data_IF_308889838908
#
_entry.id   IF_308889838908
#
_cell.length_a   1.000
_cell.length_b   1.000
_cell.length_c   1.000
_cell.angle_alpha   90.00
_cell.angle_beta   90.00
_cell.angle_gamma   90.00
#
_symmetry.space_group_name_H-M   'P 1'
#
loop_
_entity.id
_entity.type
_entity.pdbx_description
1 polymer ?
#
# COMPACT_ATOMS: atom_id res chain seq x y z
N UNK A 1 -7.83 -7.62 14.62
CA UNK A 1 -6.44 -7.82 13.74
C UNK A 1 -6.02 -9.25 13.74
N UNK A 2 -5.60 -9.64 12.53
CA UNK A 2 -5.08 -10.53 12.54
C UNK A 2 -3.57 -10.72 13.93
N UNK A 3 -3.58 -12.30 14.08
CA UNK A 3 -3.08 -12.19 14.96
C UNK A 3 -1.44 -12.28 14.62
N UNK A 4 -0.30 -11.42 15.65
CA UNK A 4 1.10 -10.76 15.53
C UNK A 4 1.08 -10.06 13.97
N UNK A 5 0.02 -9.30 13.70
CA UNK A 5 0.23 -9.63 12.33
C UNK A 5 0.40 -9.71 10.67
N UNK A 6 0.84 -11.23 11.18
CA UNK A 6 0.63 -12.35 9.79
C UNK A 6 -0.35 -12.68 8.79
N UNK A 7 -0.98 -11.97 8.80
CA UNK A 7 -1.98 -12.11 7.63
C UNK A 7 -2.65 -10.75 7.20
N UNK A 8 -3.66 -10.83 5.88
CA UNK A 8 -3.92 -10.12 5.49
C UNK A 8 -5.64 -9.99 4.95
N UNK A 9 -6.20 -11.27 5.92
CA UNK A 9 -7.42 -11.10 5.57
C UNK A 9 -8.17 -10.54 7.17
N UNK A 10 -7.93 -10.02 8.23
CA UNK A 10 -8.20 -9.75 9.11
C UNK A 10 -9.04 -10.47 9.90
N UNK A 11 -8.71 -12.04 9.73
CA UNK A 11 -9.12 -12.85 10.84
C UNK A 11 -8.24 -13.51 11.74
N UNK A 12 -9.15 -13.68 13.11
CA UNK A 12 -8.62 -14.09 14.16
C UNK A 12 -9.06 -15.13 15.23
N UNK A 13 -8.26 -16.18 15.17
CA UNK A 13 -9.32 -17.45 15.85
C UNK A 13 -9.48 -17.30 17.87
N UNK A 14 -9.04 -16.14 17.84
CA UNK A 14 -9.01 -16.02 19.54
C UNK A 14 -10.26 -14.75 19.63
N UNK A 15 -10.26 -13.77 19.08
CA UNK A 15 -11.41 -12.62 19.01
C UNK A 15 -12.24 -12.66 18.49
N UNK A 16 -12.07 -13.51 17.46
CA UNK A 16 -12.99 -13.58 16.09
C UNK A 16 -12.70 -12.66 15.08
N UNK A 17 -13.14 -12.46 13.98
CA UNK A 17 -13.39 -11.33 12.53
C UNK A 17 -14.35 -11.03 13.02
N UNK A 18 -13.86 -9.28 12.65
CA UNK A 18 -14.70 -8.17 12.29
C UNK A 18 -15.64 -8.65 11.26
N UNK A 19 -17.16 -8.07 11.06
CA UNK A 19 -18.04 -8.21 10.33
C UNK A 19 -17.82 -7.09 9.36
N UNK A 20 -17.59 -7.19 8.22
CA UNK A 20 -17.00 -6.00 6.84
C UNK A 20 -18.44 -5.29 6.55
N UNK A 21 -18.84 -4.14 7.25
CA UNK A 21 -19.72 -3.39 7.28
C UNK A 21 -20.52 -3.18 5.69
N UNK A 22 -19.21 -2.88 4.55
CA UNK A 22 -19.63 -2.90 3.33
C UNK A 22 -19.55 -4.50 2.34
N UNK A 23 -19.57 -5.12 2.99
CA UNK A 23 -19.77 -6.34 2.37
C UNK A 23 -19.88 -7.55 3.64
N UNK A 24 -21.11 -8.10 3.73
CA UNK A 24 -21.20 -8.72 5.23
C UNK A 24 -21.30 -10.34 4.25
N UNK A 25 -20.35 -11.32 4.89
CA UNK A 25 -19.95 -12.36 4.83
C UNK A 25 -18.66 -12.30 4.17
N UNK A 26 -17.93 -11.03 3.96
CA UNK A 26 -16.59 -11.20 2.95
C UNK A 26 -15.95 -10.91 4.17
N UNK A 27 -14.53 -11.08 4.27
CA UNK A 27 -13.78 -10.66 5.39
C UNK A 27 -13.14 -9.12 5.06
N UNK A 28 -13.06 -8.42 6.53
CA UNK A 28 -12.48 -6.94 5.99
C UNK A 28 -10.96 -7.02 6.14
N UNK A 29 -10.47 -7.86 5.47
CA UNK A 29 -8.78 -7.56 5.32
C UNK A 29 -7.93 -7.21 6.45
N UNK A 30 -6.40 -7.24 6.22
CA UNK A 30 -5.60 -7.02 7.58
C UNK A 30 -4.59 -6.50 7.23
N UNK A 31 -3.68 -6.56 8.00
CA UNK A 31 -3.96 -7.30 9.86
C UNK A 31 -4.72 -6.30 10.56
N UNK A 32 -4.82 -4.42 9.61
CA UNK A 32 -5.71 -3.67 10.69
C UNK A 32 -7.67 -3.78 10.68
N UNK A 33 -7.54 -4.99 10.77
CA UNK A 33 -9.24 -5.17 10.34
C UNK A 33 -10.14 -4.56 11.52
N UNK A 34 -9.93 -4.72 13.07
CA UNK A 34 -11.27 -3.82 13.44
C UNK A 34 -10.64 -2.44 13.26
N UNK A 35 -9.44 -1.81 13.23
CA UNK A 35 -9.56 -0.58 12.75
C UNK A 35 -10.03 0.00 11.66
N UNK A 36 -10.30 -0.43 10.51
CA UNK A 36 -10.91 -0.38 9.39
C UNK A 36 -12.50 -0.70 9.40
N UNK A 37 -12.97 -2.14 10.08
CA UNK A 37 -14.64 -1.97 10.15
C UNK A 37 -15.02 -0.69 10.99
N UNK A 38 -14.08 -0.46 12.13
CA UNK A 38 -14.72 0.76 13.29
C UNK A 38 -15.08 1.74 12.77
N UNK A 39 -13.98 2.32 11.22
CA UNK A 39 -14.33 3.74 10.87
C UNK A 39 -15.68 3.25 9.87
N UNK A 40 -15.32 2.37 9.34
CA UNK A 40 -16.57 1.98 7.96
C UNK A 40 -17.78 1.24 8.17
N UNK A 41 -17.88 0.95 9.82
CA UNK A 41 -18.91 0.91 10.56
C UNK A 41 -19.80 3.11 11.33
N UNK A 42 -18.99 3.38 11.07
CA UNK A 42 -18.82 4.75 11.86
C UNK A 42 -19.09 4.74 13.30
N UNK A 43 -18.27 3.77 14.20
CA UNK A 43 -18.10 3.64 15.41
C UNK A 43 -17.24 4.86 15.75
N UNK A 44 -16.27 5.41 14.99
CA UNK A 44 -15.12 6.60 15.28
C UNK A 44 -15.00 7.05 13.98
N UNK A 45 -14.54 8.75 13.60
CA UNK A 45 -14.16 9.22 12.78
C UNK A 45 -13.08 8.95 12.34
N UNK A 46 -12.19 8.44 12.74
CA UNK A 46 -10.95 7.97 12.55
C UNK A 46 -10.44 7.03 13.17
N UNK A 47 -9.02 6.21 12.95
CA UNK A 47 -8.28 5.19 13.55
C UNK A 47 -7.03 4.64 13.10
N UNK A 48 -6.21 4.35 14.35
CA UNK A 48 -5.18 3.72 13.41
C UNK A 48 -4.61 2.63 13.20
N UNK A 49 -3.80 1.96 12.43
CA UNK A 49 -2.80 0.84 12.27
C UNK A 49 -1.76 0.62 12.11
N UNK A 50 -1.21 -0.51 11.46
CA UNK A 50 0.06 -0.61 11.29
C UNK A 50 0.13 -0.91 10.13
N UNK A 51 1.00 -0.93 8.66
CA UNK A 51 1.32 -1.47 7.88
C UNK A 51 2.93 -1.59 7.40
N UNK A 52 3.30 -2.80 7.61
CA UNK A 52 4.37 -3.64 7.65
C UNK A 52 4.43 -3.66 5.93
N UNK A 53 3.08 -4.31 5.17
CA UNK A 53 3.58 -5.18 4.18
C UNK A 53 2.03 -4.28 2.90
N UNK A 54 1.00 -4.08 3.73
CA UNK A 54 -0.40 -3.71 3.27
C UNK A 54 -1.45 -3.52 4.26
N UNK A 55 -1.08 -3.37 5.53
CA UNK A 55 -1.95 -3.83 6.76
C UNK A 55 -2.97 -2.69 7.09
N UNK A 56 -2.89 -1.88 6.51
CA UNK A 56 -3.45 -0.08 6.22
C UNK A 56 -4.31 -0.22 5.23
N UNK A 57 -3.53 -0.43 4.21
CA UNK A 57 -3.97 0.05 2.53
C UNK A 57 -4.68 -1.11 2.14
N UNK A 58 -5.21 -2.77 2.46
CA UNK A 58 -5.76 -3.64 2.29
C UNK A 58 -7.30 -3.82 3.26
N UNK A 59 -7.43 -3.51 3.85
CA UNK A 59 -8.35 -3.65 4.98
C UNK A 59 -9.39 -2.10 4.55
N UNK A 60 -8.65 -0.84 4.42
CA UNK A 60 -8.78 0.06 3.73
C UNK A 60 -9.27 0.12 2.06
N UNK A 61 -9.33 -0.66 1.25
CA UNK A 61 -9.34 -1.03 0.03
C UNK A 61 -11.16 -1.96 -0.08
N UNK A 62 -11.16 -3.16 1.31
CA UNK A 62 -12.15 -4.08 1.47
C UNK A 62 -13.27 -3.08 2.32
N UNK A 63 -12.64 -2.30 3.17
CA UNK A 63 -13.99 -1.25 4.08
C UNK A 63 -14.07 -0.41 3.00
N UNK A 64 -14.22 0.11 1.92
CA UNK A 64 -14.63 1.16 1.22
C UNK A 64 -14.67 2.46 1.93
N UNK A 65 -13.38 2.73 2.67
CA UNK A 65 -12.76 3.55 3.14
C UNK A 65 -11.63 4.47 2.17
N UNK A 66 -11.05 5.77 3.21
CA UNK A 66 -9.68 5.95 3.19
C UNK A 66 -8.67 5.77 4.14
N UNK A 67 -7.44 4.97 3.88
CA UNK A 67 -6.37 5.03 4.23
C UNK A 67 -5.33 5.37 3.78
N UNK A 68 -4.12 5.77 4.66
CA UNK A 68 -2.85 6.33 4.59
C UNK A 68 -2.13 5.49 5.41
N UNK A 69 -1.13 5.41 4.77
CA UNK A 69 0.49 4.30 4.99
C UNK A 69 1.39 6.02 4.33
N UNK A 70 2.15 6.49 5.40
CA UNK A 70 2.80 7.69 5.32
C UNK A 70 4.07 7.25 4.78
N UNK A 71 5.26 7.82 4.62
CA UNK A 71 6.67 7.54 4.24
C UNK A 71 6.66 7.04 5.18
N UNK A 72 7.81 5.93 5.42
CA UNK A 72 8.29 5.41 6.55
C UNK A 72 9.15 6.23 8.05
N UNK A 73 9.23 5.96 8.46
CA UNK A 73 9.57 6.95 9.62
C UNK A 73 8.85 8.20 10.10
N UNK A 74 8.08 8.47 9.55
CA UNK A 74 7.37 10.20 9.20
C UNK A 74 6.43 10.15 10.66
N UNK A 75 6.00 9.07 11.27
CA UNK A 75 5.59 9.06 12.42
C UNK A 75 6.70 7.83 13.14
N UNK A 76 6.46 8.83 14.71
CA UNK A 76 7.25 7.36 15.68
C UNK A 76 6.59 6.57 15.81
N UNK A 77 7.71 4.61 15.58
CA UNK A 77 6.70 3.76 15.87
C UNK A 77 7.30 3.49 17.39
N UNK A 78 7.57 4.17 18.40
CA UNK A 78 7.91 3.71 19.59
C UNK A 78 6.71 3.18 20.09
N UNK A 79 6.84 2.09 20.62
CA UNK A 79 6.11 1.26 21.66
C UNK A 79 4.94 0.31 20.94
N UNK A 80 5.23 0.88 19.30
CA UNK A 80 4.17 0.04 18.31
C UNK A 80 4.94 -1.26 18.37
N UNK A 81 4.04 -2.77 18.43
CA UNK A 81 4.92 -3.80 18.94
C UNK A 81 5.56 -4.09 17.28
N UNK A 82 6.75 -4.69 17.05
CA UNK A 82 7.54 -4.70 16.19
C UNK A 82 7.09 -6.18 15.02
N UNK A 83 7.29 -6.05 13.98
CA UNK A 83 6.83 -7.04 13.35
C UNK A 83 7.69 -7.45 12.02
N UNK A 84 8.24 -6.23 11.44
CA UNK A 84 9.78 -5.78 10.45
C UNK A 84 9.53 -4.25 10.98
N UNK A 85 10.83 -3.80 11.13
CA UNK A 85 10.78 -2.01 11.89
C UNK A 85 11.10 -1.81 10.65
N UNK A 86 12.01 -2.29 9.80
CA UNK A 86 12.65 -1.85 8.59
C UNK A 86 11.19 -1.45 7.08
N UNK A 87 10.20 -1.88 7.77
CA UNK A 87 9.01 -1.50 6.85
C UNK A 87 7.52 -0.96 7.69
N UNK A 88 7.69 -1.54 9.41
CA UNK A 88 6.94 -1.33 10.12
C UNK A 88 6.40 0.42 9.87
N UNK A 89 5.16 0.71 9.59
CA UNK A 89 4.87 2.15 9.72
C UNK A 89 3.41 2.18 9.81
N UNK A 90 3.27 3.12 10.93
CA UNK A 90 2.04 3.29 11.58
C UNK A 90 1.25 4.42 10.42
N UNK A 91 0.00 4.26 10.59
CA UNK A 91 -1.08 4.72 9.50
C UNK A 91 -2.66 4.80 9.99
N UNK A 92 -2.85 5.59 8.92
CA UNK A 92 -4.65 6.41 9.26
C UNK A 92 -5.93 5.79 8.39
N UNK A 93 -6.60 5.72 9.34
CA UNK A 93 -8.25 5.71 8.49
C UNK A 93 -9.48 6.14 8.82
N UNK A 94 -10.08 6.77 7.55
CA UNK A 94 -11.06 7.43 7.64
C UNK A 94 -12.14 7.27 6.56
N UNK A 95 -13.43 8.09 6.55
CA UNK A 95 -14.26 8.07 6.10
C UNK A 95 -14.21 8.70 4.43
N UNK A 96 -13.72 10.15 4.97
CA UNK A 96 -13.42 11.20 4.10
C UNK A 96 -12.09 12.02 4.49
N UNK A 97 -11.05 12.46 3.11
CA UNK A 97 -10.40 12.96 3.28
C UNK A 97 -10.11 14.33 4.00
N UNK A 98 -11.16 15.03 4.79
CA UNK A 98 -11.21 16.19 5.76
C UNK A 98 -10.86 15.73 6.96
N UNK A 99 -11.19 14.68 7.68
CA UNK A 99 -10.59 13.74 8.92
C UNK A 99 -9.67 13.13 9.00
N UNK A 100 -9.37 12.69 7.28
CA UNK A 100 -8.07 11.80 7.47
C UNK A 100 -6.87 12.85 7.41
N UNK A 101 -7.10 13.88 7.13
CA UNK A 101 -6.34 15.75 7.36
C UNK A 101 -5.91 15.66 8.54
N UNK A 102 -6.13 15.08 9.83
CA UNK A 102 -6.20 14.92 11.20
C UNK A 102 -4.03 14.95 11.65
N UNK A 103 -3.86 13.58 10.66
CA UNK A 103 -2.97 13.26 10.39
C UNK A 103 -1.72 14.68 10.66
N UNK A 104 -2.00 15.88 9.65
CA UNK A 104 -1.60 16.89 9.72
C UNK A 104 -0.72 17.81 10.80
N UNK A 105 -1.83 17.49 11.89
CA UNK A 105 -1.63 18.09 13.65
C UNK A 105 -1.07 17.34 14.15
N UNK A 106 -0.56 15.72 13.62
CA UNK A 106 0.13 14.97 14.62
C UNK A 106 1.50 14.63 14.44
N UNK A 107 1.55 15.45 12.74
CA UNK A 107 3.30 15.67 12.13
C UNK A 107 4.20 16.13 13.14
N UNK A 108 4.83 15.25 13.97
CA UNK A 108 6.12 15.82 14.93
C UNK A 108 6.82 16.69 13.50
N UNK A 109 7.07 16.66 12.75
CA UNK A 109 8.51 17.36 11.65
C UNK A 109 8.06 18.75 11.52
N UNK A 110 9.28 19.60 11.72
CA UNK A 110 9.53 20.72 10.75
C UNK A 110 9.03 20.14 9.29
N UNK A 111 9.37 21.43 8.41
CA UNK A 111 9.18 21.37 7.09
C UNK A 111 10.91 20.85 6.85
N UNK A 112 11.77 21.60 7.54
CA UNK A 112 13.06 21.23 7.07
C UNK A 112 13.48 19.60 7.53
N UNK A 113 12.68 18.85 8.10
CA UNK A 113 13.34 17.65 8.40
C UNK A 113 12.82 16.35 6.93
N UNK A 114 12.02 17.04 6.55
CA UNK A 114 11.34 16.15 5.18
C UNK A 114 11.90 16.15 3.89
N UNK A 115 13.50 15.52 3.85
CA UNK A 115 14.28 14.86 3.05
C UNK A 115 13.25 15.15 1.46
N UNK A 116 13.34 16.01 0.75
CA UNK A 116 12.97 16.06 -0.45
C UNK A 116 13.18 15.36 -1.55
N UNK A 117 12.74 14.44 -2.16
CA UNK A 117 13.44 13.62 -3.29
C UNK A 117 14.55 14.46 -4.47
N UNK A 118 15.38 13.90 -4.65
CA UNK A 118 16.11 14.64 -5.49
C UNK A 118 16.04 14.02 -7.01
N UNK A 119 15.95 12.54 -6.93
CA UNK A 119 15.39 12.01 -8.32
C UNK A 119 14.32 11.43 -7.88
N UNK A 120 13.56 10.77 -9.12
CA UNK A 120 12.60 10.29 -9.15
C UNK A 120 12.58 8.96 -10.01
N UNK A 121 13.37 7.71 -10.27
CA UNK A 121 12.69 6.73 -11.54
C UNK A 121 12.01 6.60 -11.80
N UNK A 122 10.78 6.57 -13.04
CA UNK A 122 9.64 6.52 -13.85
C UNK A 122 10.30 5.46 -14.80
N UNK A 123 9.85 4.37 -14.40
CA UNK A 123 9.89 3.11 -14.85
C UNK A 123 8.87 2.85 -16.30
N UNK A 124 9.19 3.73 -17.09
CA UNK A 124 8.63 3.70 -18.59
C UNK A 124 7.60 2.54 -19.08
N UNK A 125 8.73 1.37 -19.45
CA UNK A 125 8.42 0.49 -19.59
C UNK A 125 6.94 0.25 -18.96
N UNK A 126 6.43 0.29 -17.79
CA UNK A 126 5.20 -0.14 -16.84
C UNK A 126 3.91 0.44 -17.50
N UNK A 127 4.16 1.22 -18.21
CA UNK A 127 3.04 2.44 -18.86
C UNK A 127 2.79 2.37 -20.29
N UNK A 128 3.86 0.94 -20.91
CA UNK A 128 3.62 1.12 -22.18
C UNK A 128 2.13 0.48 -23.11
N UNK A 129 1.43 0.42 -22.12
CA UNK A 129 -0.19 0.18 -22.27
C UNK A 129 -1.08 1.22 -22.10
N UNK A 130 -0.60 2.50 -21.40
CA UNK A 130 -1.37 3.56 -21.27
C UNK A 130 -0.16 4.72 -21.20
N UNK A 131 -0.02 5.10 -22.44
CA UNK A 131 1.04 6.48 -22.41
C UNK A 131 0.88 7.61 -21.63
N UNK A 132 -0.77 7.61 -21.53
CA UNK A 132 -1.61 9.23 -20.89
C UNK A 132 -1.10 9.03 -19.33
N UNK A 133 -1.04 7.91 -18.69
CA UNK A 133 -0.15 7.70 -17.35
C UNK A 133 1.23 8.29 -16.92
N UNK A 134 2.35 8.11 -18.26
CA UNK A 134 3.37 7.87 -17.85
C UNK A 134 3.46 9.86 -17.91
N UNK A 135 2.57 10.68 -18.73
CA UNK A 135 2.58 11.66 -18.78
C UNK A 135 2.36 12.58 -17.86
N UNK A 136 1.00 11.82 -16.92
CA UNK A 136 0.49 12.32 -15.83
C UNK A 136 1.48 11.88 -15.07
N UNK A 137 2.00 11.31 -14.87
CA UNK A 137 3.35 10.79 -13.75
C UNK A 137 4.18 12.12 -13.85
N UNK A 138 4.84 11.79 -15.07
CA UNK A 138 6.11 13.11 -14.83
C UNK A 138 5.67 14.26 -14.77
N UNK A 139 4.14 15.12 -15.45
CA UNK A 139 3.91 16.16 -14.93
C UNK A 139 3.81 16.29 -13.52
N UNK A 140 3.06 15.12 -12.51
CA UNK A 140 2.77 15.13 -11.29
C UNK A 140 4.43 15.65 -10.38
N UNK A 141 5.18 15.13 -10.91
CA UNK A 141 6.44 14.71 -10.40
C UNK A 141 7.12 15.96 -10.81
N UNK A 142 7.32 16.64 -11.99
CA UNK A 142 7.95 17.88 -12.18
C UNK A 142 7.37 18.93 -11.39
N UNK A 143 5.37 19.28 -11.04
CA UNK A 143 5.13 20.01 -10.77
C UNK A 143 5.83 20.24 -9.01
N UNK A 144 5.48 19.17 -8.38
CA UNK A 144 6.34 18.90 -7.22
C UNK A 144 7.89 19.19 -6.70
N UNK A 145 9.03 18.08 -7.09
CA UNK A 145 10.22 18.12 -6.90
C UNK A 145 10.85 19.06 -8.29
N UNK A 146 10.45 19.68 -9.36
CA UNK A 146 11.01 20.00 -10.24
C UNK A 146 11.73 19.06 -11.88
N UNK A 147 11.44 19.41 -13.03
CA UNK A 147 11.75 18.09 -13.92
C UNK A 147 13.15 18.19 -13.80
N UNK A 148 14.16 18.59 -13.17
CA UNK A 148 15.50 18.09 -12.89
C UNK A 148 15.66 16.79 -12.08
N UNK A 149 14.21 16.07 -11.22
CA UNK A 149 14.19 15.26 -10.20
C UNK A 149 13.31 14.15 -10.96
N UNK A 150 13.13 13.86 -12.71
CA UNK A 150 12.86 13.30 -13.45
C UNK A 150 14.07 12.38 -13.85
N UNK A 151 13.97 11.18 -13.44
CA UNK A 151 14.79 9.93 -14.15
C UNK A 151 13.71 9.31 -15.22
N UNK A 152 13.23 9.46 -16.72
CA UNK A 152 12.80 8.51 -16.99
C UNK A 152 13.49 7.26 -17.53
N UNK A 153 13.44 5.75 -17.42
CA UNK A 153 14.22 4.70 -17.30
C UNK A 153 13.43 3.47 -17.81
N UNK A 154 13.54 2.68 -18.20
CA UNK A 154 13.00 0.88 -18.27
C UNK A 154 13.94 0.28 -17.49
N UNK A 155 13.23 -0.25 -16.92
CA UNK A 155 13.91 -1.08 -15.79
C UNK A 155 14.10 -2.26 -15.64
N UNK A 156 13.61 -2.86 -17.64
CA UNK A 156 14.50 -4.57 -18.13
C UNK A 156 13.32 -4.70 -19.18
N UNK A 157 13.64 -5.73 -19.88
CA UNK A 157 12.60 -6.00 -21.06
C UNK A 157 11.55 -6.99 -20.14
N UNK A 158 10.42 -5.97 -20.30
CA UNK A 158 9.32 -6.68 -19.72
C UNK A 158 8.72 -7.63 -20.99
N UNK A 159 8.51 -9.24 -20.45
CA UNK A 159 8.07 -9.51 -22.01
C UNK A 159 7.02 -9.03 -22.60
N UNK A 160 7.22 -9.08 -24.36
CA UNK A 160 5.50 -8.81 -24.64
C UNK A 160 4.60 -10.08 -24.09
N UNK A 161 5.24 -10.73 -24.07
CA UNK A 161 3.42 -11.94 -23.69
C UNK A 161 3.76 -12.19 -22.10
N UNK A 162 3.55 -10.92 -21.36
CA UNK A 162 2.80 -11.48 -20.19
C UNK A 162 1.63 -11.15 -20.72
N UNK A 163 0.60 -12.59 -20.05
CA UNK A 163 -0.88 -12.56 -20.56
C UNK A 163 -1.65 -11.77 -19.90
N UNK A 164 -2.48 -10.94 -20.56
CA UNK A 164 -3.43 -10.42 -19.93
C UNK A 164 -4.23 -10.88 -18.55
N UNK A 165 -4.53 -10.29 -18.14
CA UNK A 165 -5.63 -10.55 -16.88
C UNK A 165 -6.24 -11.66 -17.29
N UNK A 166 -7.29 -11.15 -18.72
CA UNK A 166 -8.26 -12.20 -19.20
C UNK A 166 -7.64 -13.65 -19.32
N UNK A 167 -6.67 -13.71 -20.29
CA UNK A 167 -6.14 -14.87 -20.37
C UNK A 167 -5.96 -15.99 -18.98
N UNK A 168 -5.25 -15.20 -18.37
CA UNK A 168 -4.82 -15.69 -16.95
C UNK A 168 -5.89 -16.02 -16.40
N UNK A 169 -6.76 -15.61 -16.35
CA UNK A 169 -8.35 -15.93 -15.53
C UNK A 169 -8.76 -17.10 -16.47
N UNK A 170 -8.77 -17.07 -17.84
CA UNK A 170 -9.70 -18.29 -18.49
C UNK A 170 -8.81 -19.42 -18.13
N UNK A 171 -7.40 -19.33 -17.82
CA UNK A 171 -7.11 -20.78 -17.48
C UNK A 171 -7.39 -20.58 -16.07
N UNK A 172 -8.12 -20.04 -15.93
CA UNK A 172 -8.17 -20.39 -14.01
C UNK A 172 -9.36 -21.16 -13.76
N UNK A 173 -10.30 -20.82 -14.81
CA UNK A 173 -11.72 -21.41 -14.45
C UNK A 173 -11.89 -23.09 -15.11
N UNK A 174 -10.36 -23.80 -15.29
CA UNK A 174 -10.23 -25.28 -15.70
C UNK A 174 -9.84 -25.65 -14.32
N UNK A 175 -9.08 -25.11 -13.31
CA UNK A 175 -8.43 -25.95 -12.14
C UNK A 175 -8.91 -25.71 -10.82
N UNK A 176 -9.13 -27.22 -10.43
CA UNK A 176 -10.20 -26.98 -8.86
C UNK A 176 -9.21 -26.72 -8.52
N UNK A 177 -8.40 -25.68 -7.94
CA UNK A 177 -7.79 -24.45 -6.18
C UNK A 177 -8.40 -23.54 -6.01
N UNK A 178 -8.93 -23.82 -4.65
CA UNK A 178 -9.10 -22.27 -4.40
C UNK A 178 -8.43 -21.14 -4.26
N UNK A 179 -8.99 -19.94 -5.02
CA UNK A 179 -8.30 -18.87 -4.55
C UNK A 179 -7.21 -17.90 -3.70
N UNK A 180 -6.00 -16.90 -4.40
CA UNK A 180 -6.18 -15.70 -4.90
C UNK A 180 -5.10 -15.73 -5.62
N UNK A 181 -4.96 -15.38 -6.81
CA UNK A 181 -3.98 -14.95 -7.93
C UNK A 181 -3.35 -13.67 -7.31
N UNK A 182 -4.35 -12.75 -7.77
CA UNK A 182 -3.82 -11.54 -7.81
C UNK A 182 -2.77 -11.04 -6.89
N UNK A 183 -2.95 -11.46 -5.59
CA UNK A 183 -2.22 -11.74 -4.51
C UNK A 183 -0.50 -11.81 -4.77
N UNK A 184 -0.87 -13.25 -5.88
CA UNK A 184 0.95 -13.64 -6.05
C UNK A 184 1.84 -12.39 -7.46
N UNK A 185 0.88 -12.03 -8.40
CA UNK A 185 1.08 -10.68 -9.03
C UNK A 185 1.63 -9.93 -8.54
N UNK A 186 0.95 -8.88 -7.80
CA UNK A 186 0.58 -7.95 -6.36
C UNK A 186 2.59 -8.05 -5.50
N UNK A 187 1.90 -9.47 -5.20
CA UNK A 187 3.28 -9.67 -4.44
C UNK A 187 4.71 -9.88 -5.21
N UNK A 188 4.50 -10.71 -6.25
CA UNK A 188 5.64 -10.18 -7.06
C UNK A 188 6.33 -9.22 -7.79
N UNK A 189 5.30 -8.27 -8.14
CA UNK A 189 5.52 -6.73 -8.13
C UNK A 189 6.27 -5.83 -7.09
N UNK A 190 5.46 -6.06 -5.65
CA UNK A 190 6.07 -5.63 -4.00
C UNK A 190 7.61 -6.19 -4.03
N UNK A 191 7.68 -7.48 -4.92
CA UNK A 191 9.20 -8.02 -4.16
C UNK A 191 9.96 -7.29 -5.06
N UNK A 192 10.13 -7.30 -6.38
CA UNK A 192 10.75 -6.38 -7.58
C UNK A 192 11.30 -4.77 -6.94
N UNK A 193 9.77 -4.17 -6.55
CA UNK A 193 10.43 -2.82 -6.32
C UNK A 193 10.78 -2.83 -5.08
N UNK A 194 10.75 -3.84 -3.85
CA UNK A 194 11.54 -3.77 -2.37
C UNK A 194 13.29 -4.12 -3.05
N UNK A 195 13.35 -5.18 -3.66
CA UNK A 195 14.60 -5.26 -4.13
C UNK A 195 15.32 -4.35 -4.40
N UNK A 196 14.71 -3.57 -5.69
CA UNK A 196 15.33 -2.51 -6.51
C UNK A 196 15.57 -1.43 -5.41
N UNK A 197 14.54 -0.70 -4.54
CA UNK A 197 14.90 0.26 -3.02
C UNK A 197 16.08 -0.40 -2.01
N UNK A 198 15.74 -1.91 -2.20
CA UNK A 198 17.50 -2.36 -0.94
C UNK A 198 18.82 -1.97 -2.01
N UNK A 199 18.85 -2.10 -3.15
CA UNK A 199 20.05 -1.84 -3.88
C UNK A 199 20.41 -0.29 -3.96
N UNK A 200 19.22 0.51 -4.19
CA UNK A 200 19.62 1.94 -4.04
C UNK A 200 20.10 2.16 -2.80
N UNK A 201 20.04 1.56 -1.72
CA UNK A 201 20.37 1.88 -0.38
C UNK A 201 21.86 1.35 -0.12
N UNK A 202 21.87 0.26 -0.98
CA UNK A 202 23.76 -0.46 -0.80
C UNK A 202 24.71 0.57 -1.74
N UNK A 203 24.00 0.93 -2.91
CA UNK A 203 25.33 2.13 -3.70
C UNK A 203 25.30 3.44 -3.33
N UNK A 204 24.93 3.74 -1.59
CA UNK A 204 24.55 4.76 -1.31
C UNK A 204 25.72 5.29 0.23
N UNK A 205 26.20 3.79 0.51
CA UNK A 205 27.19 3.44 2.25
C UNK A 205 28.54 3.23 1.24
#
# INVERSE_FOLDING_TARGET
>A
MDEMSYSINGENAHYGTPTNPCAPGRVPGGSSSGSAVAVAANLVDFSLGTDTGCSVRVPTAYCGIFGLRPSHGLFSAENVIPMAQMFDTVGWFARDLSTLSVTKVQLPLSNETVKKPTKATIPMDCFDINASVAKIINASVAKRFGSQAIDNRNLGDIPDDVPSMGKFIAGFFDSELPSVPTLCIVSHVMRGLVRFHLQLTQDMM
#
